data_IF_145786887013
#
_entry.id   IF_145786887013
#
_cell.length_a   1.000
_cell.length_b   1.000
_cell.length_c   1.000
_cell.angle_alpha   90.00
_cell.angle_beta   90.00
_cell.angle_gamma   90.00
#
_symmetry.space_group_name_H-M   'P 1'
#
loop_
_entity.id
_entity.type
_entity.pdbx_description
1 polymer ?
#
# COMPACT_ATOMS: atom_id res chain seq x y z
N UNK A 1 12.30 -2.84 -2.92
CA UNK A 1 10.76 -2.05 -2.36
C UNK A 1 9.60 -2.37 -3.49
N UNK A 2 8.88 -3.06 -3.41
CA UNK A 2 7.94 -3.63 -4.31
C UNK A 2 6.92 -2.27 -5.10
N UNK A 3 6.42 -1.29 -3.54
CA UNK A 3 6.14 -0.09 -4.22
C UNK A 3 6.89 1.03 -4.49
N UNK A 4 6.66 1.75 -6.05
CA UNK A 4 7.46 2.89 -6.28
C UNK A 4 6.77 4.33 -5.77
N UNK A 5 6.92 5.39 -5.60
CA UNK A 5 6.38 6.57 -5.82
C UNK A 5 5.61 6.70 -6.89
N UNK A 6 5.91 6.37 -8.24
CA UNK A 6 5.13 6.21 -9.14
C UNK A 6 3.87 5.44 -9.03
N UNK A 7 3.46 4.45 -8.25
CA UNK A 7 2.19 3.93 -8.13
C UNK A 7 1.54 4.67 -7.37
N UNK A 8 2.08 5.85 -6.46
CA UNK A 8 0.96 6.70 -5.74
C UNK A 8 -0.10 7.57 -6.39
N UNK A 9 0.85 7.45 -7.47
CA UNK A 9 -0.37 8.07 -9.21
C UNK A 9 -1.70 7.41 -9.46
N UNK A 10 -1.64 6.60 -9.03
CA UNK A 10 -2.77 5.60 -9.36
C UNK A 10 -3.91 6.07 -8.30
N UNK A 11 -3.54 7.24 -7.03
CA UNK A 11 -4.53 7.29 -6.35
C UNK A 11 -4.54 9.19 -5.70
N UNK A 12 -3.43 9.54 -5.99
CA UNK A 12 -3.06 10.91 -6.06
C UNK A 12 -2.73 11.75 -7.14
N UNK A 13 -2.93 12.72 -7.27
CA UNK A 13 -2.17 13.56 -8.50
C UNK A 13 -0.54 13.67 -8.07
N UNK A 14 0.44 13.86 -8.94
CA UNK A 14 1.60 14.64 -8.58
C UNK A 14 1.89 15.18 -8.06
N UNK A 15 0.97 16.44 -8.65
CA UNK A 15 1.12 17.70 -8.16
C UNK A 15 0.57 17.68 -6.49
N UNK A 16 -0.59 17.10 -6.21
CA UNK A 16 -1.17 17.18 -4.93
C UNK A 16 -0.25 16.24 -4.14
N UNK A 17 0.36 15.42 -4.60
CA UNK A 17 1.26 14.83 -3.19
C UNK A 17 2.24 15.77 -3.20
N UNK A 18 3.32 16.68 -4.25
CA UNK A 18 3.92 17.45 -3.96
C UNK A 18 3.63 18.58 -2.68
N UNK A 19 2.08 18.88 -2.96
CA UNK A 19 1.51 19.79 -1.93
C UNK A 19 1.48 19.63 -0.45
N UNK A 20 1.09 18.14 -0.44
CA UNK A 20 1.30 17.24 0.61
C UNK A 20 2.36 17.16 1.49
N UNK A 21 3.62 16.66 0.81
CA UNK A 21 4.88 16.62 1.40
C UNK A 21 6.14 17.39 1.22
N UNK A 22 5.96 18.09 0.45
CA UNK A 22 6.44 19.64 0.24
C UNK A 22 8.01 18.74 -0.63
N UNK A 23 8.89 18.91 -0.07
CA UNK A 23 10.49 18.18 -0.77
C UNK A 23 10.14 16.93 0.39
N UNK A 24 9.66 16.78 1.34
CA UNK A 24 10.61 15.80 1.95
C UNK A 24 10.01 14.17 1.43
N UNK A 25 10.78 13.79 0.61
CA UNK A 25 10.74 12.36 0.16
C UNK A 25 10.98 11.40 1.14
N UNK A 26 11.55 11.52 2.35
CA UNK A 26 11.76 10.26 3.27
C UNK A 26 10.32 9.81 4.07
N UNK A 27 9.34 10.94 3.97
CA UNK A 27 7.85 10.65 4.07
C UNK A 27 7.45 9.58 3.25
N UNK A 28 7.31 9.81 1.85
CA UNK A 28 7.12 8.54 0.98
C UNK A 28 7.75 7.32 1.60
N UNK A 29 9.39 7.36 1.07
CA UNK A 29 9.91 5.99 1.42
C UNK A 29 9.48 5.70 2.47
N UNK A 30 9.36 5.95 3.51
CA UNK A 30 8.66 5.32 4.87
C UNK A 30 7.61 4.85 5.15
N UNK A 31 6.65 5.41 4.28
CA UNK A 31 5.15 4.88 4.15
C UNK A 31 4.76 3.80 2.84
N UNK A 32 5.85 3.78 2.02
CA UNK A 32 5.80 2.68 1.05
C UNK A 32 6.28 1.54 2.05
N UNK A 33 7.43 1.68 2.53
CA UNK A 33 7.80 0.32 3.44
C UNK A 33 7.14 -0.01 4.44
N UNK A 34 6.27 0.84 5.51
CA UNK A 34 5.44 0.73 6.29
C UNK A 34 4.35 -0.28 5.27
N UNK A 35 3.27 0.22 4.44
CA UNK A 35 2.74 -0.26 3.60
C UNK A 35 2.99 -1.39 3.42
N UNK A 36 4.53 -1.88 2.51
CA UNK A 36 4.67 -3.22 1.77
C UNK A 36 5.10 -4.18 3.33
N UNK A 37 5.48 -3.76 4.45
CA UNK A 37 5.60 -4.97 5.67
C UNK A 37 3.92 -4.83 6.44
N UNK A 38 3.29 -4.02 6.06
CA UNK A 38 2.04 -4.74 6.39
C UNK A 38 1.41 -5.80 5.61
N UNK A 39 1.37 -5.23 4.03
CA UNK A 39 0.90 -6.45 3.08
C UNK A 39 1.84 -7.88 3.53
N UNK A 40 3.35 -7.63 3.49
CA UNK A 40 3.72 -9.11 3.68
C UNK A 40 3.66 -9.90 4.68
N UNK A 41 3.29 -9.35 6.12
CA UNK A 41 2.84 -10.02 7.59
C UNK A 41 1.30 -10.72 6.91
N UNK A 42 0.26 -10.22 6.16
CA UNK A 42 -0.76 -10.74 6.44
C UNK A 42 -0.81 -12.73 5.28
N UNK A 43 0.25 -11.34 4.15
CA UNK A 43 0.77 -12.43 2.95
C UNK A 43 1.91 -13.73 3.36
N UNK A 44 2.16 -14.23 4.82
CA UNK A 44 3.63 -15.01 5.17
C UNK A 44 2.68 -16.19 4.61
N UNK A 45 2.06 -17.00 4.60
CA UNK A 45 1.44 -18.45 4.13
C UNK A 45 1.96 -18.26 2.42
N UNK A 46 2.31 -17.26 1.57
CA UNK A 46 2.85 -17.29 0.36
C UNK A 46 4.28 -16.87 0.04
N UNK A 47 4.51 -17.66 -1.16
CA UNK A 47 5.97 -17.06 -1.41
C UNK A 47 6.23 -15.65 -1.48
N UNK A 48 6.90 -14.73 -0.77
CA UNK A 48 6.75 -13.23 -0.58
C UNK A 48 7.81 -12.68 -1.47
N UNK A 49 9.06 -13.67 -1.85
CA UNK A 49 10.43 -13.69 -2.83
C UNK A 49 9.35 -13.12 -4.24
N UNK A 50 8.57 -14.54 -4.60
CA UNK A 50 8.02 -14.25 -5.90
C UNK A 50 7.04 -13.42 -5.92
N UNK A 51 6.24 -13.27 -4.94
CA UNK A 51 5.32 -12.40 -4.76
C UNK A 51 5.75 -10.70 -5.12
N UNK A 52 6.72 -10.40 -3.79
CA UNK A 52 7.11 -9.27 -4.08
C UNK A 52 8.41 -8.64 -4.58
N UNK A 53 8.96 -9.81 -5.37
CA UNK A 53 10.17 -9.55 -5.98
C UNK A 53 10.27 -10.14 -7.76
N UNK A 54 8.91 -10.27 -8.10
CA UNK A 54 8.10 -10.27 -9.61
C UNK A 54 8.32 -8.84 -9.96
N UNK A 55 9.34 -8.79 -11.97
CA UNK A 55 9.23 -7.99 -12.42
C UNK A 55 7.61 -7.22 -13.01
N UNK A 56 6.95 -8.64 -13.12
CA UNK A 56 5.27 -8.25 -13.42
C UNK A 56 4.76 -8.20 -12.01
N UNK A 57 4.79 -6.74 -11.16
CA UNK A 57 4.35 -6.65 -10.40
C UNK A 57 2.62 -6.96 -9.90
N UNK A 58 1.90 -7.20 -9.43
CA UNK A 58 0.68 -7.77 -8.87
C UNK A 58 0.12 -6.49 -8.79
N UNK A 59 -0.96 -6.02 -9.69
CA UNK A 59 -1.82 -4.82 -9.95
C UNK A 59 -2.65 -4.71 -8.52
N UNK A 60 -3.24 -5.86 -8.42
CA UNK A 60 -4.05 -5.88 -7.20
C UNK A 60 -3.20 -5.47 -5.84
N UNK A 61 -2.25 -6.25 -5.59
CA UNK A 61 -1.43 -6.07 -4.67
C UNK A 61 -0.75 -4.49 -4.60
N UNK A 62 -0.22 -3.73 -5.51
CA UNK A 62 -0.18 -2.33 -5.85
C UNK A 62 -1.15 -1.35 -5.37
N UNK A 63 -2.20 -1.40 -5.56
CA UNK A 63 -3.60 -1.18 -5.43
C UNK A 63 -3.49 -0.65 -3.42
N UNK A 64 -3.61 -2.07 -2.94
CA UNK A 64 -3.99 -2.13 -1.63
C UNK A 64 -2.47 -1.05 -1.16
N UNK A 65 -1.70 -1.61 -1.57
CA UNK A 65 -0.87 -0.91 -1.10
C UNK A 65 0.08 0.51 -0.86
N UNK A 66 -0.68 1.20 -2.07
CA UNK A 66 -0.99 2.31 -2.88
C UNK A 66 -1.93 3.22 -1.73
N UNK A 67 -3.16 2.49 -0.98
CA UNK A 67 -4.28 2.83 0.06
C UNK A 67 -3.65 3.17 1.00
N UNK A 68 -2.51 2.23 1.68
CA UNK A 68 -2.61 2.19 3.02
C UNK A 68 -1.37 3.32 2.85
N UNK A 69 -0.41 3.21 2.01
CA UNK A 69 0.22 3.98 1.98
C UNK A 69 -0.07 5.64 2.09
N UNK A 70 -0.70 5.90 0.99
CA UNK A 70 -1.40 7.44 1.32
C UNK A 70 -2.07 7.97 2.44
N UNK A 71 -3.21 6.38 2.99
CA UNK A 71 -2.89 6.92 4.42
C UNK A 71 -1.86 7.68 5.49
N UNK A 72 -1.28 6.93 5.21
CA UNK A 72 0.23 7.14 6.12
C UNK A 72 0.64 8.67 5.86
N UNK A 73 0.76 8.65 4.85
CA UNK A 73 1.47 10.02 4.02
C UNK A 73 0.54 11.35 4.52
N UNK A 74 -0.57 11.18 4.34
CA UNK A 74 -1.66 12.47 4.65
C UNK A 74 -1.85 12.43 6.17
N UNK A 75 -1.44 11.76 6.85
CA UNK A 75 -2.14 11.18 8.00
C UNK A 75 -0.28 12.09 9.17
N UNK A 76 0.75 11.55 8.48
CA UNK A 76 1.93 12.14 8.94
C UNK A 76 1.80 13.28 8.40
N UNK A 77 1.62 13.89 7.22
CA UNK A 77 2.14 15.55 6.71
C UNK A 77 1.05 16.62 7.04
N UNK A 78 -0.32 15.70 7.38
CA UNK A 78 -1.11 16.76 7.44
C UNK A 78 -2.21 16.37 8.40
N UNK A 79 -1.62 16.44 9.73
CA UNK A 79 -2.64 15.58 11.15
C UNK A 79 -3.76 16.34 11.01
N UNK A 80 -4.34 17.33 10.72
CA UNK A 80 -5.19 18.56 11.13
C UNK A 80 -6.41 18.37 9.84
N UNK A 81 -6.18 17.63 8.89
CA UNK A 81 -7.27 17.29 7.99
C UNK A 81 -7.88 15.78 8.19
N UNK A 82 -9.49 16.02 7.62
CA UNK A 82 -10.07 14.69 8.19
C UNK A 82 -10.31 13.69 6.78
N UNK A 83 -9.32 12.63 7.28
CA UNK A 83 -9.01 11.50 6.42
C UNK A 83 -9.80 10.49 6.02
N UNK A 84 -11.18 10.61 6.43
CA UNK A 84 -12.60 9.29 6.50
C UNK A 84 -12.49 8.42 5.41
N UNK A 85 -12.26 9.47 3.72
CA UNK A 85 -12.42 8.01 2.64
C UNK A 85 -11.05 7.48 2.51
N UNK A 86 -9.97 8.26 2.72
CA UNK A 86 -8.58 7.31 2.88
C UNK A 86 -8.44 6.02 3.95
N UNK A 87 -9.05 6.80 4.97
CA UNK A 87 -9.35 5.52 6.22
C UNK A 87 -9.98 4.27 5.75
N UNK A 88 -11.06 4.51 5.31
CA UNK A 88 -12.18 3.55 5.09
C UNK A 88 -10.88 2.59 3.54
N UNK A 89 -10.59 3.15 2.60
CA UNK A 89 -10.03 3.01 1.67
C UNK A 89 -8.89 1.69 2.31
N UNK A 90 -7.67 2.31 3.38
CA UNK A 90 -7.08 1.40 4.08
C UNK A 90 -7.48 0.55 4.74
N UNK A 91 -8.79 0.67 4.92
CA UNK A 91 -9.61 -0.52 6.13
C UNK A 91 -9.96 -1.22 5.24
N UNK A 92 -10.66 -1.08 4.25
CA UNK A 92 -11.25 -2.08 2.45
C UNK A 92 -9.80 -3.09 2.31
N UNK A 93 -8.33 -2.41 1.68
CA UNK A 93 -7.34 -2.93 1.74
C UNK A 93 -7.13 -3.92 2.70
N UNK A 94 -6.91 -3.83 3.79
CA UNK A 94 -6.55 -4.58 4.70
C UNK A 94 -7.50 -5.55 5.19
N UNK A 95 -8.88 -5.50 4.88
CA UNK A 95 -9.82 -6.44 5.32
C UNK A 95 -9.77 -7.82 4.22
N UNK A 96 -9.52 -6.75 3.05
CA UNK A 96 -9.17 -7.97 1.88
C UNK A 96 -8.25 -8.70 1.57
N UNK A 97 -6.56 -8.43 2.36
CA UNK A 97 -5.95 -8.78 2.73
C UNK A 97 -6.20 -9.89 3.81
N UNK A 98 -7.01 -10.00 5.01
CA UNK A 98 -7.43 -10.57 6.18
C UNK A 98 -8.25 -11.77 5.23
N UNK A 99 -9.17 -11.30 4.71
CA UNK A 99 -9.87 -12.87 3.74
C UNK A 99 -8.98 -13.37 3.00
N UNK A 100 -8.06 -13.00 2.49
CA UNK A 100 -6.67 -13.76 1.74
C UNK A 100 -6.20 -14.86 2.52
N UNK A 101 -5.75 -14.12 3.99
CA UNK A 101 -4.96 -14.77 4.59
C UNK A 101 -5.78 -15.77 5.28
N UNK A 102 -7.27 -15.68 5.70
CA UNK A 102 -8.20 -16.30 6.29
C UNK A 102 -8.57 -17.76 5.43
N UNK A 103 -7.81 -17.29 3.83
CA UNK A 103 -8.52 -18.36 2.51
C UNK A 103 -10.33 -18.25 2.64
N UNK A 104 -10.74 -16.95 2.79
CA UNK A 104 -12.18 -16.55 2.22
C UNK A 104 -11.98 -16.33 0.70
N UNK A 105 -11.13 -15.51 0.25
CA UNK A 105 -10.82 -15.15 -0.93
C UNK A 105 -9.77 -16.04 -1.50
N UNK A 106 -9.52 -16.83 -2.80
CA UNK A 106 -8.81 -17.66 -3.62
C UNK A 106 -7.95 -16.78 -4.55
N UNK A 107 -6.56 -16.43 -4.77
CA UNK A 107 -5.78 -15.89 -5.32
C UNK A 107 -5.01 -16.81 -6.11
N UNK A 108 -4.29 -16.46 -7.45
CA UNK A 108 -3.79 -17.14 -8.02
C UNK A 108 -2.16 -17.05 -7.74
N UNK A 109 -1.99 -16.41 -6.42
CA UNK A 109 -0.43 -16.49 -5.88
C UNK A 109 -0.31 -18.15 -5.44
N UNK A 110 1.34 -18.26 -5.90
CA UNK A 110 1.64 -19.16 -5.20
C UNK A 110 2.06 -19.98 -3.78
N UNK A 111 1.37 -20.03 -2.98
CA UNK A 111 1.35 -20.67 -1.32
C UNK A 111 3.01 -21.33 -1.89
N UNK A 112 3.37 -21.69 -0.36
CA UNK A 112 4.59 -22.28 -0.38
C UNK A 112 4.54 -23.43 -0.04
#
# INVERSE_FOLDING_TARGET
MFLKKQDLYLKIRPNDLEQIIGQNDDVINHSLNYSECIMRSYLSAYNLENLFGAEDRDTLLISFGVDIAIYEIIAISRPNISLTDKRERKQDAIKYLEEIRDKKIVTTWVSK
#
